data_IF_381474318303
#
_entry.id   IF_381474318303
#
_cell.length_a   1.000
_cell.length_b   1.000
_cell.length_c   1.000
_cell.angle_alpha   90.00
_cell.angle_beta   90.00
_cell.angle_gamma   90.00
#
_symmetry.space_group_name_H-M   'P 1'
#
loop_
_entity.id
_entity.type
_entity.pdbx_description
1 polymer ?
#
# COMPACT_ATOMS: atom_id res chain seq x y z
N UNK A 1 -8.15 2.49 -16.49
CA UNK A 1 -9.04 2.04 -15.64
C UNK A 1 -7.44 2.03 -14.27
N UNK A 2 -8.03 3.16 -12.95
CA UNK A 2 -7.19 2.95 -11.69
C UNK A 2 -7.60 2.26 -10.74
N UNK A 3 -6.86 1.08 -10.33
CA UNK A 3 -6.79 0.24 -9.24
C UNK A 3 -6.45 -0.09 -8.04
N UNK A 4 -6.89 0.45 -6.85
CA UNK A 4 -6.04 0.21 -5.80
C UNK A 4 -6.13 -1.03 -4.89
N UNK A 5 -5.12 -1.50 -4.72
CA UNK A 5 -5.06 -3.39 -4.62
C UNK A 5 -3.95 -3.26 -3.17
N UNK A 6 -5.32 -3.29 -1.96
CA UNK A 6 -4.76 -3.27 -0.88
C UNK A 6 -4.39 -4.83 0.34
N UNK A 7 -3.34 -5.07 0.74
CA UNK A 7 -3.17 -6.59 1.56
C UNK A 7 -3.02 -5.73 2.74
N UNK A 8 -4.11 -6.14 3.80
CA UNK A 8 -4.46 -5.62 5.17
C UNK A 8 -3.74 -7.02 6.10
N UNK A 9 -2.62 -6.72 6.88
CA UNK A 9 -1.85 -7.87 7.82
C UNK A 9 -3.02 -6.85 9.27
N UNK A 10 -3.18 -7.81 10.12
CA UNK A 10 -3.31 -7.03 11.76
C UNK A 10 -2.79 -5.67 12.13
N UNK A 11 -1.24 -5.60 11.52
CA UNK A 11 -0.86 -4.26 11.95
C UNK A 11 0.10 -3.94 10.65
N UNK A 12 -0.51 -4.33 9.72
CA UNK A 12 0.39 -3.45 8.22
C UNK A 12 -0.50 -3.62 7.44
N UNK A 13 -0.06 -2.32 6.63
CA UNK A 13 -1.02 -2.31 5.08
C UNK A 13 0.05 -2.06 4.39
N UNK A 14 -0.18 -3.32 3.07
CA UNK A 14 0.78 -3.41 1.83
C UNK A 14 -0.31 -2.53 0.48
N UNK A 15 0.33 -1.83 0.09
CA UNK A 15 -0.98 -0.62 -0.91
C UNK A 15 -0.14 -0.60 -2.25
N UNK A 16 -0.81 -1.08 -3.20
CA UNK A 16 -0.29 -0.74 -4.65
C UNK A 16 -1.60 0.20 -5.69
N UNK A 17 -1.20 1.02 -6.35
CA UNK A 17 -2.48 1.74 -7.20
C UNK A 17 -1.76 1.44 -8.73
N UNK A 18 -2.71 0.51 -9.07
CA UNK A 18 -2.07 0.40 -10.45
C UNK A 18 -3.07 0.68 -11.72
N UNK A 19 -2.61 1.64 -12.74
CA UNK A 19 -3.07 1.64 -14.07
C UNK A 19 -3.43 0.40 -14.67
N UNK A 20 -4.51 -0.14 -14.76
CA UNK A 20 -4.88 -1.53 -15.77
C UNK A 20 -4.61 -1.51 -17.74
N UNK A 21 -4.47 -0.16 -17.55
CA UNK A 21 -4.81 -0.26 -19.11
C UNK A 21 -3.47 -0.39 -19.39
N UNK A 22 -2.31 0.63 -18.80
CA UNK A 22 -1.03 0.59 -19.50
C UNK A 22 -0.54 -0.59 -18.81
N UNK A 23 -0.75 -1.00 -17.48
CA UNK A 23 -0.26 -2.75 -16.47
C UNK A 23 1.10 -1.92 -15.87
N UNK A 24 0.93 -0.12 -15.35
CA UNK A 24 1.78 0.27 -14.86
C UNK A 24 1.01 0.58 -13.48
N UNK A 25 2.27 0.64 -12.15
CA UNK A 25 2.20 0.87 -11.13
C UNK A 25 2.47 2.46 -10.63
N UNK A 26 1.71 2.83 -10.62
CA UNK A 26 1.53 4.64 -10.13
C UNK A 26 2.33 4.88 -9.35
N UNK A 27 1.53 4.14 -8.14
CA UNK A 27 2.35 4.32 -6.46
C UNK A 27 2.39 3.09 -6.00
N UNK A 28 3.18 2.53 -4.93
CA UNK A 28 2.77 1.69 -4.07
C UNK A 28 3.86 2.33 -2.33
N UNK A 29 3.38 1.66 -1.56
CA UNK A 29 3.86 2.04 -0.25
C UNK A 29 3.53 0.61 1.02
N UNK A 30 3.95 0.78 1.96
CA UNK A 30 4.07 -0.51 3.30
C UNK A 30 3.69 0.79 4.58
N UNK A 31 2.71 0.27 5.50
CA UNK A 31 2.46 0.83 6.52
C UNK A 31 2.94 0.30 7.63
N UNK A 32 3.81 0.26 8.36
CA UNK A 32 3.99 -1.05 9.50
C UNK A 32 3.95 -0.27 10.38
N UNK A 33 3.71 -1.43 11.55
CA UNK A 33 3.53 -1.40 13.26
C UNK A 33 2.16 -0.50 13.51
N UNK A 34 1.02 -0.51 12.70
CA UNK A 34 -0.35 0.24 13.01
C UNK A 34 -0.79 0.17 14.54
N UNK A 35 -0.91 1.37 15.39
CA UNK A 35 -1.22 0.91 16.68
C UNK A 35 -0.01 1.11 17.68
N UNK A 36 1.44 1.09 17.07
CA UNK A 36 2.27 1.30 17.97
C UNK A 36 2.74 2.81 17.73
N UNK A 37 3.69 3.47 19.09
CA UNK A 37 4.01 4.35 19.15
C UNK A 37 5.67 4.65 17.82
N UNK A 38 5.54 3.06 17.54
CA UNK A 38 6.83 3.23 16.53
C UNK A 38 6.46 2.80 15.10
N UNK A 39 5.45 3.28 14.33
CA UNK A 39 4.11 3.18 13.46
C UNK A 39 5.31 3.96 12.52
N UNK A 40 5.22 3.20 10.86
CA UNK A 40 6.38 4.10 9.87
C UNK A 40 5.20 3.64 8.86
N UNK A 41 5.85 4.87 7.38
CA UNK A 41 5.39 4.68 6.63
C UNK A 41 6.50 4.49 5.41
N UNK A 42 6.43 3.60 4.45
CA UNK A 42 7.35 3.54 3.89
C UNK A 42 6.78 3.86 1.83
N UNK A 43 7.38 4.30 1.30
CA UNK A 43 6.61 4.84 -0.30
C UNK A 43 7.81 3.84 -0.99
#
# INVERSE_FOLDING_TARGET
MKVLVINCGSSSIKYQLINTEDKETLCKGLVERIGAVTSIVRH
#
